data_IF_518975963239
#
_entry.id   IF_518975963239
#
_cell.length_a   1.000
_cell.length_b   1.000
_cell.length_c   1.000
_cell.angle_alpha   90.00
_cell.angle_beta   90.00
_cell.angle_gamma   90.00
#
_symmetry.space_group_name_H-M   'P 1'
#
loop_
_entity.id
_entity.type
_entity.pdbx_description
1 polymer ?
#
# COMPACT_ATOMS: atom_id res chain seq x y z
N UNK A 1 -25.18 22.36 15.27
CA UNK A 1 -25.92 20.92 15.28
C UNK A 1 -25.87 20.41 13.96
N UNK A 2 -24.59 19.83 13.45
CA UNK A 2 -24.77 17.92 13.42
C UNK A 2 -24.57 17.59 12.42
N UNK A 3 -23.51 17.51 11.75
CA UNK A 3 -23.95 16.63 9.79
C UNK A 3 -23.62 14.89 10.82
N UNK A 4 -24.49 14.45 10.59
CA UNK A 4 -24.42 12.77 10.91
C UNK A 4 -23.62 12.02 10.00
N UNK A 5 -22.05 12.17 10.84
CA UNK A 5 -20.94 10.80 10.64
C UNK A 5 -21.32 9.51 11.14
N UNK A 6 -21.99 8.71 10.04
CA UNK A 6 -22.51 7.08 9.79
C UNK A 6 -20.96 6.98 9.91
N UNK A 7 -20.70 6.00 11.04
CA UNK A 7 -19.78 5.33 11.84
C UNK A 7 -19.73 3.89 11.42
N UNK A 8 -18.85 3.32 11.47
CA UNK A 8 -18.51 1.68 11.42
C UNK A 8 -18.20 1.45 10.31
N UNK A 9 -16.68 1.41 10.03
CA UNK A 9 -15.63 0.40 9.84
C UNK A 9 -15.22 0.02 9.92
N UNK A 10 -15.15 -1.66 11.08
CA UNK A 10 -14.57 -1.91 12.24
C UNK A 10 -12.99 -1.56 12.22
N UNK A 11 -12.48 -1.06 12.98
CA UNK A 11 -11.03 -0.52 13.41
C UNK A 11 -10.56 -1.84 13.44
N UNK A 12 -9.35 -2.75 12.49
CA UNK A 12 -8.50 -3.28 12.68
C UNK A 12 -7.51 -2.53 13.31
N UNK A 13 -7.59 -3.52 14.89
CA UNK A 13 -6.36 -2.96 15.32
C UNK A 13 -5.24 -3.35 14.92
N UNK A 14 -4.46 -2.63 14.36
CA UNK A 14 -3.51 -2.89 13.14
C UNK A 14 -3.14 -1.20 12.37
N UNK A 15 -1.86 -1.87 11.82
CA UNK A 15 -0.80 -0.75 11.49
C UNK A 15 -2.19 -0.25 10.05
N UNK A 16 -2.50 1.55 9.33
CA UNK A 16 -2.64 1.85 8.52
C UNK A 16 -2.03 3.20 7.98
N UNK A 17 -2.43 2.97 6.70
CA UNK A 17 -2.01 4.52 6.27
C UNK A 17 -2.51 5.47 6.69
N UNK A 18 -1.89 6.79 6.91
CA UNK A 18 -2.56 7.75 6.92
C UNK A 18 -3.33 8.58 5.60
N UNK A 19 -4.77 8.83 5.50
CA UNK A 19 -5.45 9.19 4.36
C UNK A 19 -4.55 10.92 3.56
N UNK A 20 -4.30 11.17 3.89
CA UNK A 20 -3.46 13.04 3.35
C UNK A 20 -1.86 12.20 3.06
N UNK A 21 -1.04 11.03 3.81
CA UNK A 21 0.24 10.94 3.25
C UNK A 21 -0.56 10.15 2.49
N UNK A 22 -0.98 8.68 2.23
CA UNK A 22 -1.50 8.44 0.86
C UNK A 22 -1.72 9.01 -0.67
N UNK A 23 -2.63 9.91 -0.22
CA UNK A 23 -2.92 10.90 -1.50
C UNK A 23 -1.69 11.59 -2.07
N UNK A 24 -0.79 12.54 -1.41
CA UNK A 24 0.31 12.91 -1.71
C UNK A 24 1.26 11.75 -2.77
N UNK A 25 1.34 10.52 -1.91
CA UNK A 25 1.87 9.74 -2.92
C UNK A 25 1.14 9.43 -4.28
N UNK A 26 -0.09 9.28 -3.92
CA UNK A 26 -0.71 8.57 -5.19
C UNK A 26 -0.83 10.06 -6.24
N UNK A 27 -1.02 11.19 -5.91
CA UNK A 27 -0.74 12.48 -6.97
C UNK A 27 0.73 12.26 -7.55
N UNK A 28 1.74 12.23 -6.43
CA UNK A 28 3.08 12.34 -7.30
C UNK A 28 3.08 10.92 -8.20
N UNK A 29 2.93 9.55 -7.86
CA UNK A 29 2.91 8.75 -8.46
C UNK A 29 1.99 8.55 -10.10
N UNK A 30 0.80 9.55 -10.61
CA UNK A 30 0.06 9.84 -11.44
C UNK A 30 0.89 10.86 -11.99
N UNK A 31 1.62 11.71 -11.84
CA UNK A 31 2.43 13.10 -12.68
C UNK A 31 3.60 12.09 -13.12
N UNK A 32 4.67 11.10 -11.71
CA UNK A 32 5.85 10.59 -12.44
C UNK A 32 5.77 9.72 -12.97
N UNK A 33 4.80 9.21 -12.33
CA UNK A 33 4.76 7.30 -12.59
C UNK A 33 4.92 6.67 -11.29
N UNK A 34 5.07 5.30 -11.73
CA UNK A 34 5.37 4.24 -10.47
C UNK A 34 7.12 4.11 -10.07
N UNK A 35 7.09 4.15 -9.01
CA UNK A 35 8.98 3.86 -8.84
C UNK A 35 8.81 2.67 -9.49
N UNK A 36 10.22 2.26 -9.91
CA UNK A 36 10.73 0.66 -10.13
C UNK A 36 10.41 -0.49 -9.61
N UNK A 37 10.27 -1.80 -10.31
CA UNK A 37 10.20 -2.95 -8.89
C UNK A 37 11.05 -2.99 -8.22
N UNK A 38 12.07 -2.43 -8.45
CA UNK A 38 13.41 -2.40 -7.28
C UNK A 38 13.27 -1.94 -6.24
N UNK A 39 12.39 -0.66 -6.25
CA UNK A 39 12.08 0.88 -5.52
C UNK A 39 10.95 0.05 -4.55
N UNK A 40 10.04 -0.64 -5.48
CA UNK A 40 9.15 -1.30 -4.70
C UNK A 40 9.13 -2.63 -3.67
N UNK A 41 10.10 -3.32 -4.42
CA UNK A 41 10.73 -4.59 -3.23
C UNK A 41 11.61 -3.91 -2.22
N UNK A 42 11.93 -2.78 -2.34
CA UNK A 42 13.19 -1.78 -1.47
C UNK A 42 11.62 -1.58 -0.49
N UNK A 43 10.71 -0.79 -0.64
CA UNK A 43 9.76 -0.53 0.44
C UNK A 43 9.02 -1.41 1.25
N UNK A 44 8.87 -2.51 0.01
CA UNK A 44 7.98 -3.83 0.48
C UNK A 44 9.13 -4.18 2.27
N UNK A 45 10.66 -4.58 1.83
CA UNK A 45 11.52 -4.83 2.66
C UNK A 45 11.26 -4.17 3.86
N UNK A 46 11.33 -2.55 3.61
CA UNK A 46 11.65 -1.87 4.67
C UNK A 46 10.41 -1.73 5.70
N UNK A 47 9.10 -2.41 5.26
CA UNK A 47 7.53 -2.28 5.84
C UNK A 47 7.81 -3.91 6.60
N UNK A 48 8.31 -4.70 5.78
CA UNK A 48 8.89 -5.91 6.87
C UNK A 48 8.10 -7.33 6.01
N UNK A 49 7.74 -7.31 4.89
CA UNK A 49 7.38 -8.45 3.69
C UNK A 49 8.78 -8.93 3.45
N UNK A 50 8.71 -10.25 3.29
CA UNK A 50 9.71 -10.98 2.26
C UNK A 50 9.93 -11.04 1.00
N UNK A 51 10.81 -10.75 0.41
CA UNK A 51 10.92 -10.37 -1.34
C UNK A 51 11.73 -11.28 -1.93
N UNK A 52 12.22 -12.34 -1.22
CA UNK A 52 12.74 -13.33 -1.84
C UNK A 52 12.01 -14.62 -3.02
N UNK A 53 10.96 -14.27 -2.68
CA UNK A 53 10.13 -15.28 -3.84
C UNK A 53 9.99 -13.82 -5.16
N UNK A 54 9.93 -12.94 -4.79
CA UNK A 54 9.64 -11.88 -5.83
C UNK A 54 10.57 -11.33 -6.73
N UNK A 55 11.46 -12.78 -6.75
CA UNK A 55 12.05 -11.88 -8.34
C UNK A 55 11.83 -12.21 -9.73
N UNK A 56 10.75 -13.55 -9.78
CA UNK A 56 9.83 -13.35 -10.70
C UNK A 56 8.46 -12.88 -11.02
N UNK A 57 7.71 -12.54 -12.04
CA UNK A 57 6.70 -11.49 -12.26
C UNK A 57 5.44 -12.36 -11.35
N UNK A 58 5.24 -13.54 -11.16
CA UNK A 58 4.71 -14.33 -10.91
C UNK A 58 4.40 -13.86 -8.87
N UNK A 59 5.90 -13.89 -8.69
CA UNK A 59 6.21 -13.92 -7.28
C UNK A 59 5.99 -12.48 -6.77
N UNK A 60 6.03 -11.32 -7.90
CA UNK A 60 5.81 -10.46 -6.81
C UNK A 60 4.18 -10.47 -7.05
N UNK A 61 3.59 -10.55 -8.18
CA UNK A 61 2.38 -10.48 -8.21
C UNK A 61 1.50 -11.25 -6.76
N UNK A 62 1.90 -12.40 -5.70
CA UNK A 62 2.17 -13.01 -4.99
C UNK A 62 2.14 -12.09 -3.83
N UNK A 63 2.54 -11.49 -4.08
CA UNK A 63 3.64 -10.63 -2.69
C UNK A 63 2.56 -9.39 -2.89
N UNK A 64 1.84 -8.58 -3.94
CA UNK A 64 1.48 -7.77 -3.85
C UNK A 64 0.27 -8.11 -3.48
N UNK A 65 -0.45 -9.03 -3.96
CA UNK A 65 -1.82 -9.71 -3.40
C UNK A 65 -1.88 -9.64 -2.26
N UNK A 66 -0.74 -10.25 -1.56
CA UNK A 66 -0.92 -10.33 0.30
C UNK A 66 -0.86 -9.04 0.53
N UNK A 67 -0.43 -8.11 0.07
CA UNK A 67 -0.32 -7.15 0.45
C UNK A 67 -1.96 -6.55 0.64
N UNK A 68 -2.33 -6.11 -0.45
CA UNK A 68 -3.71 -5.72 -0.83
C UNK A 68 -4.54 -6.23 -0.05
N UNK A 69 -4.32 -8.37 0.39
CA UNK A 69 -5.68 -8.26 1.08
C UNK A 69 -5.71 -7.83 2.85
N UNK A 70 -4.24 -7.24 3.02
CA UNK A 70 -4.30 -6.19 4.68
C UNK A 70 -4.86 -4.81 4.24
N UNK A 71 -4.29 -4.09 3.15
CA UNK A 71 -4.24 -3.02 3.09
C UNK A 71 -5.37 -2.24 1.86
N UNK A 72 -5.87 -3.50 1.20
CA UNK A 72 -6.85 -2.58 -0.07
C UNK A 72 -7.37 -4.41 -0.05
N UNK A 73 -8.51 -4.30 0.99
CA UNK A 73 -9.31 -5.55 0.46
C UNK A 73 -10.85 -5.42 -0.73
N UNK A 74 -10.99 -4.39 -0.97
CA UNK A 74 -11.68 -4.05 -1.48
C UNK A 74 -11.23 -4.38 -3.63
N UNK A 75 -9.80 -4.58 -3.52
CA UNK A 75 -9.29 -4.75 -4.96
C UNK A 75 -8.13 -5.65 -4.56
N UNK A 76 -7.75 -6.73 -4.40
CA UNK A 76 -6.71 -7.68 -3.91
C UNK A 76 -5.92 -8.53 -5.77
N UNK A 77 -6.50 -8.16 -6.75
CA UNK A 77 -5.52 -8.61 -8.27
C UNK A 77 -4.63 -9.21 -8.02
N UNK A 78 -3.59 -8.31 -7.37
CA UNK A 78 -1.80 -8.58 -7.33
C UNK A 78 -1.37 -7.70 -8.05
N UNK A 79 -1.99 -6.51 -8.81
CA UNK A 79 -1.49 -5.30 -9.82
C UNK A 79 -0.85 -4.86 -8.94
N UNK A 80 0.10 -4.13 -9.07
CA UNK A 80 0.93 -2.94 -8.46
C UNK A 80 0.43 -1.61 -9.41
N UNK A 81 -0.73 -0.90 -8.70
CA UNK A 81 -1.20 0.41 -8.97
C UNK A 81 -0.82 1.47 -8.41
N UNK A 82 -1.48 2.38 -9.30
CA UNK A 82 -1.03 3.88 -8.15
C UNK A 82 -1.39 3.66 -6.64
N UNK A 83 -2.68 3.13 -6.46
CA UNK A 83 -3.27 3.01 -5.12
C UNK A 83 -2.46 1.96 -3.94
N UNK A 84 -2.33 1.05 -4.58
CA UNK A 84 -1.38 0.21 -3.48
C UNK A 84 -0.31 0.61 -3.60
N UNK A 85 0.52 1.02 -4.56
CA UNK A 85 2.21 1.43 -4.66
C UNK A 85 2.15 3.07 -3.26
N UNK A 86 0.78 3.36 -3.78
CA UNK A 86 0.85 4.77 -2.30
C UNK A 86 0.72 3.87 -1.01
N UNK A 87 -0.38 3.29 -1.07
CA UNK A 87 -0.59 2.31 0.58
C UNK A 87 0.48 2.26 1.12
N UNK A 88 1.37 1.46 0.16
CA UNK A 88 2.61 0.75 0.62
C UNK A 88 3.55 1.73 1.03
N UNK A 89 3.63 3.51 0.67
CA UNK A 89 5.07 4.08 0.50
C UNK A 89 4.27 4.92 1.87
N UNK A 90 2.84 5.33 2.13
CA UNK A 90 2.43 5.89 3.00
C UNK A 90 2.23 4.78 4.67
N UNK A 91 1.93 3.85 4.21
CA UNK A 91 2.87 2.98 5.63
C UNK A 91 4.53 2.69 5.96
N UNK A 92 4.62 3.15 5.36
CA UNK A 92 6.17 2.74 5.49
C UNK A 92 6.84 4.07 6.04
N UNK A 93 6.26 5.14 5.73
CA UNK A 93 6.63 6.84 5.94
C UNK A 93 6.22 6.87 7.21
N UNK A 94 4.90 6.05 7.51
CA UNK A 94 4.04 6.61 8.81
C UNK A 94 4.67 5.64 10.24
N UNK A 95 5.43 4.32 9.86
CA UNK A 95 6.06 3.30 10.51
C UNK A 95 7.02 3.34 10.88
N UNK A 96 8.00 3.78 9.74
CA UNK A 96 9.48 3.07 9.64
C UNK A 96 10.21 4.79 9.13
N UNK A 97 10.51 5.55 9.93
CA UNK A 97 11.27 7.06 10.07
C UNK A 97 12.31 6.69 9.64
#
# INVERSE_FOLDING_TARGET
MQRPFLFAGYFSIGAWFDEPTQKAYSQAYQCNGLPTREQLLGLFKKYGYDTSAATTGAGFQRLVRAFQLHFRPAKHDGVMDIETAANLAALVKKYIP
#
